data_IF_022061024564
#
_entry.id   IF_022061024564
#
_cell.length_a   1.000
_cell.length_b   1.000
_cell.length_c   1.000
_cell.angle_alpha   90.00
_cell.angle_beta   90.00
_cell.angle_gamma   90.00
#
_symmetry.space_group_name_H-M   'P 1'
#
loop_
_entity.id
_entity.type
_entity.pdbx_description
1 polymer ?
#
# COMPACT_ATOMS: atom_id res chain seq x y z
N UNK A 1 33.67 -12.16 18.95
CA UNK A 1 31.97 -11.53 19.40
C UNK A 1 31.93 -10.15 18.72
N UNK A 2 31.56 -10.14 17.28
CA UNK A 2 31.69 -8.65 16.67
C UNK A 2 30.22 -8.18 17.06
N UNK A 3 30.56 -6.95 17.58
CA UNK A 3 29.77 -5.64 18.27
C UNK A 3 28.93 -5.00 16.60
N UNK A 4 28.30 -6.18 15.74
CA UNK A 4 27.35 -5.19 14.98
C UNK A 4 26.43 -4.20 15.48
N UNK A 5 26.87 -3.17 15.92
CA UNK A 5 26.51 -1.68 15.97
C UNK A 5 24.90 -1.75 14.97
N UNK A 6 24.53 -2.04 14.53
CA UNK A 6 23.50 -1.94 13.26
C UNK A 6 22.75 -0.35 14.20
N UNK A 7 23.21 0.74 13.71
CA UNK A 7 22.39 1.63 13.84
C UNK A 7 21.18 1.63 13.33
N UNK A 8 20.28 1.05 14.20
CA UNK A 8 18.99 1.26 13.13
C UNK A 8 18.34 2.46 13.93
N UNK A 9 18.30 3.44 12.80
CA UNK A 9 17.56 4.75 12.48
C UNK A 9 16.28 4.59 13.18
N UNK A 10 15.14 3.79 13.18
CA UNK A 10 14.08 3.68 13.97
C UNK A 10 14.08 2.46 14.58
N UNK A 11 13.15 2.54 15.71
CA UNK A 11 13.14 1.65 16.72
C UNK A 11 11.99 0.61 16.26
N UNK A 12 11.57 -0.77 16.88
CA UNK A 12 10.64 -1.53 15.80
C UNK A 12 9.35 -0.99 16.50
N UNK A 13 8.66 0.35 17.26
CA UNK A 13 7.52 0.65 17.27
C UNK A 13 7.34 1.47 15.88
N UNK A 14 8.59 2.28 15.82
CA UNK A 14 8.34 3.14 14.53
C UNK A 14 8.39 2.51 13.06
N UNK A 15 9.18 1.17 13.62
CA UNK A 15 8.97 0.70 12.17
C UNK A 15 7.55 -0.24 12.12
N UNK A 16 6.91 -0.66 12.89
CA UNK A 16 5.72 -1.11 12.77
C UNK A 16 5.03 0.12 12.68
N UNK A 17 4.76 1.20 13.48
CA UNK A 17 3.88 2.15 13.41
C UNK A 17 3.81 2.18 11.35
N UNK A 18 5.19 2.95 10.80
CA UNK A 18 5.37 3.30 9.21
C UNK A 18 5.08 1.94 7.85
N UNK A 19 5.09 0.66 8.57
CA UNK A 19 5.08 -0.28 7.38
C UNK A 19 4.02 -1.23 8.35
N UNK A 20 3.02 -0.70 9.19
CA UNK A 20 1.75 -1.49 9.16
C UNK A 20 0.45 -1.28 8.44
N UNK A 21 -0.25 -1.58 8.32
CA UNK A 21 -1.89 -1.27 7.60
C UNK A 21 -2.08 -0.26 8.30
N UNK A 22 -2.81 1.25 7.71
CA UNK A 22 -3.39 2.03 8.93
C UNK A 22 -4.41 1.41 9.59
N UNK A 23 -4.85 1.62 10.89
CA UNK A 23 -6.35 1.51 10.96
C UNK A 23 -7.55 2.59 10.88
N UNK A 24 -8.21 2.51 10.25
CA UNK A 24 -8.82 2.77 9.48
C UNK A 24 -10.44 2.88 10.00
N UNK A 25 -10.37 4.21 10.66
CA UNK A 25 -12.14 4.41 11.01
C UNK A 25 -13.19 3.93 10.01
N UNK A 26 -14.55 3.96 9.84
CA UNK A 26 -15.73 3.30 9.36
C UNK A 26 -15.87 4.13 8.73
N UNK A 27 -15.46 5.50 8.85
CA UNK A 27 -15.82 6.67 7.58
C UNK A 27 -14.29 6.91 6.67
N UNK A 28 -13.41 6.67 7.76
CA UNK A 28 -11.90 6.60 6.30
C UNK A 28 -12.31 5.37 5.24
N UNK A 29 -12.40 4.21 6.11
CA UNK A 29 -13.14 3.01 5.52
C UNK A 29 -13.54 3.24 4.07
N UNK A 30 -14.67 4.18 4.16
CA UNK A 30 -15.88 4.30 3.39
C UNK A 30 -14.71 5.56 2.05
N UNK A 31 -14.18 6.20 2.63
CA UNK A 31 -13.47 7.15 2.11
C UNK A 31 -12.96 6.69 1.10
N UNK A 32 -11.39 5.54 1.40
CA UNK A 32 -10.19 5.23 1.06
C UNK A 32 -10.96 4.30 -0.11
N UNK A 33 -12.01 3.15 0.48
CA UNK A 33 -12.41 2.14 0.04
C UNK A 33 -12.96 2.19 -1.40
N UNK A 34 -13.76 3.35 -1.12
CA UNK A 34 -14.97 3.40 -2.35
C UNK A 34 -13.93 4.15 -3.65
N UNK A 35 -13.73 2.82 -5.06
CA UNK A 35 -13.24 3.34 -5.64
C UNK A 35 -13.90 4.50 -7.03
N UNK A 36 -13.07 5.32 -7.24
CA UNK A 36 -13.72 6.47 -8.31
C UNK A 36 -13.45 5.82 -9.75
N UNK A 37 -14.38 6.22 -11.01
CA UNK A 37 -14.40 5.90 -12.02
C UNK A 37 -13.11 5.32 -12.97
N UNK A 38 -12.07 5.42 -12.71
CA UNK A 38 -10.88 5.21 -13.47
C UNK A 38 -10.37 3.95 -12.59
N UNK A 39 -10.59 4.07 -11.33
CA UNK A 39 -9.97 3.29 -10.51
C UNK A 39 -11.00 1.77 -10.69
N UNK A 40 -12.16 1.82 -11.02
CA UNK A 40 -13.05 1.09 -11.08
C UNK A 40 -13.00 -0.11 -12.69
N UNK A 41 -12.46 1.09 -13.40
CA UNK A 41 -11.88 0.71 -14.68
C UNK A 41 -10.17 -0.24 -14.66
N UNK A 42 -9.40 0.13 -13.67
CA UNK A 42 -8.46 -0.63 -13.36
C UNK A 42 -9.24 -2.32 -12.81
N UNK A 43 -9.45 -1.84 -11.33
CA UNK A 43 -10.31 -2.99 -10.63
C UNK A 43 -11.16 -4.13 -11.64
N UNK A 44 -11.63 -3.72 -12.83
CA UNK A 44 -12.52 -4.75 -13.75
C UNK A 44 -11.37 -5.43 -14.08
N UNK A 45 -10.68 -4.94 -14.80
CA UNK A 45 -9.71 -5.90 -15.29
C UNK A 45 -8.82 -7.03 -14.63
N UNK A 46 -8.95 -6.66 -13.39
CA UNK A 46 -8.85 -7.66 -12.35
C UNK A 46 -9.41 -8.77 -12.27
N UNK A 47 -9.16 -10.61 -12.71
CA UNK A 47 -10.29 -11.28 -12.86
C UNK A 47 -10.94 -11.62 -11.51
N UNK A 48 -9.85 -12.12 -10.70
CA UNK A 48 -9.95 -12.86 -9.20
C UNK A 48 -10.84 -11.92 -8.56
N UNK A 49 -11.80 -12.04 -7.63
CA UNK A 49 -12.74 -11.34 -6.85
C UNK A 49 -11.88 -10.70 -5.76
N UNK A 50 -11.45 -11.97 -4.97
CA UNK A 50 -10.15 -11.70 -4.32
C UNK A 50 -9.15 -10.36 -4.71
N UNK A 51 -8.83 -11.04 -5.73
CA UNK A 51 -7.34 -9.85 -5.89
C UNK A 51 -7.62 -8.69 -5.97
N UNK A 52 -9.32 -8.23 -6.70
CA UNK A 52 -9.93 -7.06 -6.45
C UNK A 52 -10.21 -6.30 -5.45
N UNK A 53 -10.58 -7.39 -4.32
CA UNK A 53 -10.82 -7.02 -2.84
C UNK A 53 -9.07 -6.11 -2.07
N UNK A 54 -8.56 -6.94 -2.52
CA UNK A 54 -6.94 -6.58 -1.99
C UNK A 54 -6.57 -5.54 -2.73
N UNK A 55 -6.77 -5.22 -4.01
CA UNK A 55 -6.24 -4.26 -4.48
C UNK A 55 -7.11 -2.62 -4.30
N UNK A 56 -8.38 -3.06 -3.62
CA UNK A 56 -9.05 -1.83 -3.20
C UNK A 56 -8.30 -1.31 -2.09
N UNK A 57 -8.23 -2.97 -1.15
CA UNK A 57 -7.23 -2.32 0.24
C UNK A 57 -6.37 -1.84 0.37
N UNK A 58 -4.95 -2.50 -1.04
CA UNK A 58 -4.01 -1.81 -0.69
C UNK A 58 -4.09 -0.31 -1.40
N UNK A 59 -4.43 0.26 -2.60
CA UNK A 59 -5.48 1.44 -3.06
C UNK A 59 -5.79 2.41 -1.85
N UNK A 60 -6.47 2.08 -1.00
CA UNK A 60 -6.68 2.67 -0.55
C UNK A 60 -6.06 2.86 1.04
N UNK A 61 -5.14 1.65 1.85
CA UNK A 61 -3.65 2.15 2.39
C UNK A 61 -3.23 3.36 1.82
N UNK A 62 -2.52 3.25 0.49
CA UNK A 62 -1.48 3.43 0.00
C UNK A 62 -2.02 5.27 -0.19
N UNK A 63 -3.50 5.55 -0.47
CA UNK A 63 -4.22 7.23 -0.39
C UNK A 63 -3.90 7.69 1.02
N UNK A 64 -3.98 6.86 1.84
CA UNK A 64 -4.20 7.23 3.63
C UNK A 64 -2.54 6.96 3.92
N UNK A 65 -2.01 6.58 3.14
CA UNK A 65 -0.46 6.64 4.24
C UNK A 65 0.67 5.91 2.63
N UNK A 66 1.14 6.86 1.31
CA UNK A 66 1.86 6.28 0.37
C UNK A 66 3.15 5.40 0.80
N UNK A 67 2.78 4.33 1.28
CA UNK A 67 4.06 2.88 1.79
C UNK A 67 3.36 1.80 0.74
N UNK A 68 4.53 1.20 0.22
CA UNK A 68 4.44 -0.14 -0.17
C UNK A 68 4.00 -1.12 0.62
N UNK A 69 3.08 -1.38 1.26
CA UNK A 69 2.51 -2.59 2.10
C UNK A 69 2.91 -4.11 1.70
N UNK A 70 3.03 -4.84 2.44
CA UNK A 70 3.09 -6.43 2.31
C UNK A 70 2.06 -6.99 4.18
N UNK A 71 0.80 -6.28 3.65
CA UNK A 71 0.45 -7.00 5.07
C UNK A 71 -0.18 -8.53 4.88
N UNK A 72 -0.37 -9.20 6.17
CA UNK A 72 -1.01 -10.64 6.24
C UNK A 72 -2.29 -10.02 6.29
N UNK A 73 -3.06 -11.56 5.72
CA UNK A 73 -4.16 -11.50 5.75
C UNK A 73 -4.87 -11.34 7.15
N UNK A 74 -4.42 -11.46 8.04
CA UNK A 74 -5.40 -11.96 9.39
C UNK A 74 -5.17 -10.20 10.09
N UNK A 75 -4.15 -9.21 9.73
CA UNK A 75 -3.71 -8.07 10.14
C UNK A 75 -5.10 -7.22 9.33
N UNK A 76 -5.34 -7.57 8.20
CA UNK A 76 -6.57 -6.56 7.05
C UNK A 76 -7.92 -7.41 7.21
N UNK A 77 -8.05 -8.17 7.88
CA UNK A 77 -9.51 -9.29 7.82
C UNK A 77 -10.40 -8.29 8.00
N UNK A 78 -10.92 -7.88 9.15
CA UNK A 78 -11.79 -6.69 8.62
C UNK A 78 -12.25 -5.76 7.58
N UNK A 79 -11.06 -5.06 7.04
CA UNK A 79 -10.90 -4.42 6.14
C UNK A 79 -11.52 -5.27 4.54
N UNK A 80 -10.68 -6.47 4.71
CA UNK A 80 -10.77 -7.14 3.38
C UNK A 80 -12.63 -7.76 3.46
N UNK A 81 -13.29 -7.99 5.02
CA UNK A 81 -14.77 -8.19 4.62
C UNK A 81 -15.43 -6.82 4.57
N UNK A 82 -15.07 -5.66 4.52
CA UNK A 82 -16.00 -4.77 4.69
C UNK A 82 -15.64 -4.29 3.29
N UNK A 83 -14.82 -4.29 2.60
CA UNK A 83 -14.64 -4.78 0.96
C UNK A 83 -15.41 -5.17 0.16
N UNK A 84 -15.39 -6.70 0.75
CA UNK A 84 -15.88 -7.97 0.42
C UNK A 84 -17.29 -7.53 0.12
N UNK A 85 -18.23 -7.00 1.29
CA UNK A 85 -19.59 -7.22 1.37
C UNK A 85 -19.92 -5.77 1.05
N UNK A 86 -19.60 -4.50 1.28
CA UNK A 86 -20.32 -3.18 1.22
C UNK A 86 -19.72 -2.63 -0.23
N UNK A 87 -18.65 -2.91 -0.79
CA UNK A 87 -17.90 -2.31 -2.24
C UNK A 87 -17.89 -3.41 -2.74
N UNK A 88 -17.66 -4.61 -3.06
CA UNK A 88 -18.09 -5.60 -4.07
C UNK A 88 -19.35 -5.65 -4.01
N UNK A 89 -20.50 -5.76 -3.09
CA UNK A 89 -21.13 -6.48 -2.92
C UNK A 89 -21.80 -7.99 -2.75
N UNK A 90 -20.57 -8.73 -2.27
CA UNK A 90 -21.19 -10.26 -2.38
C UNK A 90 -21.18 -10.48 -1.07
N UNK A 91 -20.73 -12.14 -0.91
CA UNK A 91 -20.61 -12.88 0.57
C UNK A 91 -19.44 -11.97 1.03
N UNK A 92 -19.02 -12.28 1.89
CA UNK A 92 -18.09 -12.46 2.61
C UNK A 92 -16.56 -13.36 2.30
N UNK A 93 -15.40 -12.57 2.53
CA UNK A 93 -14.16 -13.32 1.91
C UNK A 93 -13.61 -14.39 2.80
N UNK A 94 -13.21 -15.60 2.16
CA UNK A 94 -12.02 -16.71 2.64
C UNK A 94 -10.31 -15.67 2.96
N UNK A 95 -10.00 -15.84 3.49
CA UNK A 95 -8.48 -15.81 3.56
C UNK A 95 -7.93 -16.53 2.74
N UNK A 96 -6.97 -15.86 1.69
CA UNK A 96 -6.25 -16.04 0.66
C UNK A 96 -4.45 -15.53 0.79
N UNK A 97 -3.68 -16.06 0.46
CA UNK A 97 -2.29 -15.99 0.30
C UNK A 97 -1.81 -15.08 -1.33
N UNK A 98 -1.16 -13.83 -0.97
CA UNK A 98 -0.63 -13.16 -2.51
C UNK A 98 0.85 -13.53 -2.33
N UNK A 99 1.32 -13.94 -3.48
CA UNK A 99 2.89 -13.89 -3.34
C UNK A 99 3.17 -12.74 -3.91
N UNK A 100 4.74 -12.82 -3.75
CA UNK A 100 5.62 -11.41 -4.18
C UNK A 100 5.01 -11.01 -5.36
N UNK A 101 5.37 -11.40 -6.36
CA UNK A 101 4.63 -11.07 -7.33
C UNK A 101 3.66 -10.64 -8.12
N UNK A 102 2.60 -11.15 -7.40
CA UNK A 102 1.25 -10.92 -7.75
C UNK A 102 1.07 -9.39 -6.87
N UNK A 103 1.75 -9.15 -5.67
CA UNK A 103 1.81 -8.17 -4.94
C UNK A 103 2.17 -7.02 -5.94
N UNK A 104 3.67 -7.18 -6.57
CA UNK A 104 4.16 -6.03 -7.03
C UNK A 104 3.72 -5.56 -8.06
N UNK A 105 2.73 -6.33 -9.05
CA UNK A 105 1.98 -6.41 -10.32
C UNK A 105 1.15 -5.35 -9.64
N UNK A 106 0.19 -5.75 -8.34
CA UNK A 106 -0.83 -4.73 -7.80
C UNK A 106 -0.34 -3.36 -7.59
N UNK A 107 0.43 -3.40 -7.05
CA UNK A 107 1.24 -1.95 -6.46
C UNK A 107 1.71 -1.33 -7.92
N UNK A 108 2.50 -1.98 -8.53
CA UNK A 108 2.31 -1.08 -10.26
C UNK A 108 1.46 -0.46 -10.45
N UNK A 109 -0.33 -1.56 -10.65
CA UNK A 109 -1.30 -0.35 -10.96
C UNK A 109 -1.67 1.05 -10.44
N UNK A 110 -1.11 0.36 -8.97
CA UNK A 110 -1.36 1.30 -7.87
C UNK A 110 -0.69 2.89 -7.95
N UNK A 111 0.65 2.54 -8.50
CA UNK A 111 1.59 3.66 -8.80
C UNK A 111 1.20 4.27 -9.95
N UNK A 112 0.96 3.59 -11.65
CA UNK A 112 0.32 4.22 -12.57
C UNK A 112 -1.09 5.46 -11.65
N UNK A 113 -1.79 4.74 -11.08
CA UNK A 113 -3.08 5.24 -11.17
C UNK A 113 -3.14 6.81 -10.15
N UNK A 114 -2.26 6.53 -9.19
CA UNK A 114 -1.64 7.36 -8.01
C UNK A 114 -0.72 8.89 -9.05
N UNK A 115 0.04 8.18 -9.83
CA UNK A 115 0.99 8.84 -10.90
C UNK A 115 2.49 9.06 -9.59
N UNK A 116 2.67 8.18 -9.06
CA UNK A 116 3.87 7.29 -8.37
C UNK A 116 4.81 6.80 -9.37
N UNK A 117 5.78 6.55 -8.90
CA UNK A 117 6.98 5.92 -9.33
C UNK A 117 8.10 5.55 -8.41
N UNK A 118 8.17 3.97 -9.05
CA UNK A 118 8.96 3.67 -7.44
C UNK A 118 10.51 4.00 -8.03
N UNK A 119 11.31 4.51 -6.37
CA UNK A 119 12.33 4.31 -6.50
C UNK A 119 13.47 4.31 -7.67
N UNK A 120 13.95 4.63 -8.34
CA UNK A 120 15.12 4.19 -8.82
C UNK A 120 16.25 4.73 -8.63
N UNK A 121 17.45 4.70 -8.26
CA UNK A 121 18.55 4.89 -7.26
C UNK A 121 19.65 5.60 -8.81
N UNK A 122 19.71 4.86 -10.27
CA UNK A 122 20.33 5.74 -11.79
C UNK A 122 19.31 6.62 -11.64
N UNK A 123 18.21 6.62 -11.56
CA UNK A 123 17.37 8.22 -12.17
C UNK A 123 17.12 9.39 -11.19
N UNK A 124 16.98 8.91 -10.05
CA UNK A 124 16.07 9.71 -8.87
C UNK A 124 17.45 10.28 -8.01
N UNK A 125 18.39 9.63 -7.38
CA UNK A 125 19.53 10.08 -6.83
C UNK A 125 20.14 11.39 -6.95
N UNK A 126 20.61 11.55 -8.39
CA UNK A 126 21.23 12.83 -8.57
C UNK A 126 20.51 13.80 -8.50
N UNK A 127 19.12 14.40 -8.95
CA UNK A 127 18.01 15.11 -8.56
C UNK A 127 17.39 15.24 -7.01
N UNK A 128 17.49 14.27 -6.15
CA UNK A 128 17.36 14.46 -4.79
C UNK A 128 18.16 14.68 -4.18
N UNK A 129 19.50 14.64 -4.52
CA UNK A 129 21.18 14.89 -3.91
C UNK A 129 21.38 16.40 -4.01
N UNK A 130 20.92 17.20 -5.30
CA UNK A 130 21.07 18.50 -5.85
C UNK A 130 19.90 19.21 -4.84
N UNK A 131 18.68 18.75 -4.95
CA UNK A 131 17.41 19.26 -4.24
C UNK A 131 18.07 19.09 -2.55
N UNK A 132 18.06 18.65 -2.01
CA UNK A 132 18.59 18.48 -0.84
C UNK A 132 19.87 19.41 -0.68
N UNK A 133 20.96 19.23 -1.48
CA UNK A 133 22.15 20.11 -0.76
C UNK A 133 21.66 21.57 -1.05
N UNK A 134 20.73 22.30 -2.05
CA UNK A 134 20.43 22.94 -2.13
C UNK A 134 19.27 24.18 -0.83
N UNK A 135 18.59 22.68 -0.27
CA UNK A 135 17.49 23.35 0.73
C UNK A 135 19.00 23.33 2.05
N UNK A 136 19.67 22.63 2.14
CA UNK A 136 20.57 22.25 3.24
C UNK A 136 21.60 23.50 2.97
N UNK A 137 21.64 24.41 2.19
CA UNK A 137 22.46 25.20 2.30
C UNK A 137 21.94 26.96 2.75
N UNK A 138 20.31 26.69 2.31
CA UNK A 138 19.17 27.98 2.91
C UNK A 138 19.33 28.03 4.55
#
# INVERSE_FOLDING_TARGET
MAIKNELSILTKAEQLDLYSPPLLSLEQQRLYFTPNEIELTELKSIRLRNHRCYFIALLGYFKSKPVILSPSFNLIFDDMQFISTQVQGGKGIRPFSINKMQRDRIYQRILRLLNYQKWDESLHFAPLYEHLVMVGKA
#
